data_IF_424206507291
#
_entry.id   IF_424206507291
#
_cell.length_a   1.000
_cell.length_b   1.000
_cell.length_c   1.000
_cell.angle_alpha   90.00
_cell.angle_beta   90.00
_cell.angle_gamma   90.00
#
_symmetry.space_group_name_H-M   'P 1'
#
loop_
_entity.id
_entity.type
_entity.pdbx_description
1 polymer ?
#
# COMPACT_ATOMS: atom_id res chain seq x y z
N UNK A 1 6.01 18.89 -16.57
CA UNK A 1 6.46 17.57 -17.04
C UNK A 1 5.38 16.32 -16.90
N UNK A 2 4.42 16.17 -18.01
CA UNK A 2 3.76 15.01 -18.59
C UNK A 2 4.55 14.07 -18.32
N UNK A 3 4.25 13.22 -17.13
CA UNK A 3 4.91 11.60 -16.89
C UNK A 3 3.64 10.39 -16.61
N UNK A 4 3.69 10.01 -17.61
CA UNK A 4 2.45 8.98 -17.69
C UNK A 4 2.65 8.03 -16.27
N UNK A 5 0.98 8.10 -16.10
CA UNK A 5 1.22 7.16 -14.70
C UNK A 5 0.24 5.97 -15.90
N UNK A 6 0.88 5.03 -15.80
CA UNK A 6 0.44 3.72 -16.70
C UNK A 6 -0.38 2.75 -15.96
N UNK A 7 -1.84 3.44 -15.41
CA UNK A 7 -2.48 2.14 -14.66
C UNK A 7 -2.58 1.29 -15.30
N UNK A 8 -2.37 0.25 -14.72
CA UNK A 8 -2.42 -1.28 -15.14
C UNK A 8 -3.74 -1.74 -14.90
N UNK A 9 -4.58 -0.74 -15.83
CA UNK A 9 -6.44 -1.16 -16.37
C UNK A 9 -6.34 -2.11 -17.22
N UNK A 10 -6.01 -2.91 -17.58
CA UNK A 10 -6.06 -3.70 -18.66
C UNK A 10 -5.87 -5.11 -18.01
N UNK A 11 -6.86 -6.42 -18.26
CA UNK A 11 -7.33 -6.83 -19.36
C UNK A 11 -8.35 -7.81 -18.69
N UNK A 12 -9.76 -7.07 -18.52
CA UNK A 12 -11.21 -8.04 -18.13
C UNK A 12 -11.52 -8.21 -19.52
N UNK A 13 -10.75 -9.29 -19.92
CA UNK A 13 -11.45 -9.98 -21.49
C UNK A 13 -12.30 -10.62 -21.50
N UNK A 14 -13.58 -9.21 -21.75
CA UNK A 14 -14.88 -9.77 -22.42
C UNK A 14 -14.69 -10.18 -23.23
N UNK A 15 -14.92 -11.85 -23.03
CA UNK A 15 -15.32 -12.88 -24.09
C UNK A 15 -16.57 -12.73 -25.03
N UNK A 16 -16.42 -11.73 -25.73
CA UNK A 16 -17.78 -11.53 -26.95
C UNK A 16 -18.90 -12.59 -26.95
N UNK A 17 -19.34 -12.89 -26.17
CA UNK A 17 -20.52 -14.02 -26.80
C UNK A 17 -21.58 -13.44 -28.35
N UNK A 18 -21.31 -13.83 -29.41
CA UNK A 18 -21.95 -13.40 -30.54
C UNK A 18 -23.78 -14.06 -29.85
N UNK A 19 -24.32 -12.83 -30.45
CA UNK A 19 -25.72 -12.98 -30.17
C UNK A 19 -26.29 -12.93 -31.31
N UNK A 20 -26.68 -14.70 -31.01
CA UNK A 20 -27.88 -15.36 -32.50
C UNK A 20 -28.73 -16.26 -31.76
N UNK A 21 -29.76 -15.68 -31.46
CA UNK A 21 -31.14 -16.38 -31.30
C UNK A 21 -32.30 -15.80 -30.57
N UNK A 22 -33.44 -16.90 -30.61
CA UNK A 22 -34.72 -15.87 -31.21
C UNK A 22 -35.39 -15.42 -29.40
N UNK A 23 -36.38 -14.45 -29.38
CA UNK A 23 -37.32 -14.00 -28.77
C UNK A 23 -37.47 -13.86 -27.37
N UNK A 24 -37.56 -15.33 -27.09
CA UNK A 24 -37.69 -16.61 -26.14
C UNK A 24 -35.87 -16.50 -25.31
N UNK A 25 -35.06 -16.70 -25.63
CA UNK A 25 -33.55 -16.85 -25.31
C UNK A 25 -33.37 -15.14 -24.49
N UNK A 26 -34.35 -14.09 -24.93
CA UNK A 26 -33.54 -12.73 -25.51
C UNK A 26 -33.94 -12.54 -23.97
N UNK A 27 -34.96 -12.93 -23.47
CA UNK A 27 -35.23 -12.52 -21.78
C UNK A 27 -34.29 -13.42 -20.60
N UNK A 28 -33.70 -14.25 -20.78
CA UNK A 28 -32.98 -15.13 -20.23
C UNK A 28 -31.77 -14.85 -19.98
N UNK A 29 -31.54 -14.62 -21.14
CA UNK A 29 -30.14 -13.75 -21.42
C UNK A 29 -29.72 -12.61 -20.98
N UNK A 30 -30.76 -11.48 -20.74
CA UNK A 30 -30.73 -10.34 -20.44
C UNK A 30 -30.87 -10.52 -18.56
N UNK A 31 -31.80 -11.49 -18.31
CA UNK A 31 -31.60 -11.51 -16.65
C UNK A 31 -30.22 -12.05 -16.13
N UNK A 32 -29.51 -13.23 -17.04
CA UNK A 32 -28.07 -13.83 -16.61
C UNK A 32 -27.84 -12.53 -16.90
N UNK A 33 -27.47 -11.49 -17.41
CA UNK A 33 -26.09 -10.28 -17.71
C UNK A 33 -26.72 -9.61 -16.13
N UNK A 34 -28.07 -8.98 -16.02
CA UNK A 34 -28.59 -8.51 -14.80
C UNK A 34 -27.43 -9.29 -13.56
N UNK A 35 -27.83 -10.58 -13.77
CA UNK A 35 -27.10 -11.51 -12.42
C UNK A 35 -25.59 -11.15 -12.04
N UNK A 36 -25.11 -11.02 -13.63
CA UNK A 36 -23.10 -10.90 -13.60
C UNK A 36 -22.97 -9.96 -13.19
N UNK A 37 -23.59 -8.69 -13.92
CA UNK A 37 -23.52 -7.03 -12.99
C UNK A 37 -23.60 -6.96 -11.06
N UNK A 38 -24.98 -7.93 -11.14
CA UNK A 38 -24.55 -7.55 -9.51
C UNK A 38 -23.53 -7.76 -9.10
N UNK A 39 -22.90 -9.25 -9.38
CA UNK A 39 -21.89 -10.30 -8.64
C UNK A 39 -20.53 -8.84 -9.12
N UNK A 40 -20.93 -8.51 -10.26
CA UNK A 40 -19.63 -7.18 -10.23
C UNK A 40 -19.47 -6.50 -9.46
N UNK A 41 -20.89 -5.98 -9.53
CA UNK A 41 -20.61 -4.86 -7.93
C UNK A 41 -20.24 -5.20 -6.41
N UNK A 42 -20.94 -6.83 -6.37
CA UNK A 42 -20.82 -7.18 -4.95
C UNK A 42 -19.37 -7.36 -4.88
N UNK A 43 -18.52 -7.78 -5.98
CA UNK A 43 -17.15 -7.74 -5.78
C UNK A 43 -16.18 -6.88 -6.10
N UNK A 44 -16.65 -6.04 -6.53
CA UNK A 44 -16.05 -4.48 -6.32
C UNK A 44 -15.72 -3.90 -5.09
N UNK A 45 -17.49 -4.06 -4.12
CA UNK A 45 -17.71 -3.50 -3.06
C UNK A 45 -16.64 -4.22 -1.87
N UNK A 46 -16.32 -5.77 -2.17
CA UNK A 46 -15.68 -6.53 -1.50
C UNK A 46 -14.32 -6.08 -1.34
N UNK A 47 -14.00 -6.11 -2.68
CA UNK A 47 -12.55 -5.89 -3.02
C UNK A 47 -11.89 -4.37 -2.42
N UNK A 48 -12.61 -3.49 -2.48
CA UNK A 48 -13.27 -2.26 -1.57
C UNK A 48 -12.66 -2.81 0.01
N UNK A 49 -13.23 -3.19 0.41
CA UNK A 49 -13.26 -2.92 1.60
C UNK A 49 -11.95 -4.22 2.40
N UNK A 50 -11.57 -4.85 1.66
CA UNK A 50 -10.48 -5.57 1.58
C UNK A 50 -9.43 -4.27 1.44
N UNK A 51 -9.27 -3.71 0.93
CA UNK A 51 -8.39 -2.73 0.55
C UNK A 51 -8.32 -1.38 1.48
N UNK A 52 -9.31 -1.18 1.90
CA UNK A 52 -9.99 -0.72 2.89
C UNK A 52 -8.89 -0.44 4.49
N UNK A 53 -8.92 -1.88 4.53
CA UNK A 53 -8.17 -2.80 5.96
C UNK A 53 -6.92 -3.01 5.60
N UNK A 54 -6.47 -3.04 4.92
CA UNK A 54 -5.20 -3.36 4.31
C UNK A 54 -4.66 -1.54 4.41
N UNK A 55 -5.21 -0.81 3.66
CA UNK A 55 -5.01 0.79 4.71
C UNK A 55 -4.54 1.07 5.23
N UNK A 56 -5.95 0.63 6.46
CA UNK A 56 -6.12 0.91 7.63
C UNK A 56 -4.71 0.39 8.42
N UNK A 57 -4.42 -0.87 8.42
CA UNK A 57 -3.14 -2.04 8.93
C UNK A 57 -2.03 -1.29 8.53
N UNK A 58 -1.88 -0.58 7.57
CA UNK A 58 -0.45 0.30 7.36
C UNK A 58 -0.33 1.74 7.05
N UNK A 59 -1.81 2.04 7.84
CA UNK A 59 -1.21 3.32 8.59
C UNK A 59 -1.22 3.52 9.78
N UNK A 60 -1.83 2.44 10.66
CA UNK A 60 -1.00 1.90 12.27
C UNK A 60 0.39 2.00 11.92
N UNK A 61 0.78 0.54 10.99
CA UNK A 61 2.34 0.69 10.90
C UNK A 61 3.23 1.83 10.52
N UNK A 62 2.56 2.91 9.96
CA UNK A 62 3.27 4.11 10.09
C UNK A 62 3.80 5.07 11.09
N UNK A 63 2.57 4.63 11.89
CA UNK A 63 2.75 5.40 13.22
C UNK A 63 3.51 4.06 14.09
N UNK A 64 3.73 3.52 14.24
CA UNK A 64 4.32 2.38 14.78
C UNK A 64 6.21 3.15 14.52
N UNK A 65 6.30 2.78 13.12
CA UNK A 65 7.71 3.03 12.67
C UNK A 65 7.96 4.44 12.97
N UNK A 66 7.13 5.11 12.67
CA UNK A 66 7.43 6.46 12.70
C UNK A 66 8.05 6.94 14.34
N UNK A 67 7.43 6.27 15.25
CA UNK A 67 7.90 6.18 16.90
C UNK A 67 9.30 5.67 17.12
N UNK A 68 9.31 4.88 16.35
CA UNK A 68 10.64 3.77 16.08
C UNK A 68 11.66 4.61 15.59
N UNK A 69 11.16 5.43 14.76
CA UNK A 69 12.64 6.23 14.30
C UNK A 69 13.13 6.89 15.36
N UNK A 70 12.08 7.85 15.92
CA UNK A 70 12.34 9.25 17.07
C UNK A 70 13.06 8.23 17.93
N UNK A 71 13.13 7.05 18.49
CA UNK A 71 13.39 6.49 19.87
C UNK A 71 15.01 6.03 19.02
N UNK A 72 15.03 5.73 17.99
CA UNK A 72 16.65 5.69 16.83
C UNK A 72 17.38 7.04 17.12
N UNK A 73 16.37 8.32 16.79
CA UNK A 73 17.06 9.42 16.77
C UNK A 73 17.63 9.73 18.43
N UNK A 74 16.75 9.83 19.46
CA UNK A 74 17.25 9.97 20.35
C UNK A 74 18.38 8.99 21.31
N UNK A 75 18.45 8.12 20.45
CA UNK A 75 19.67 7.13 20.80
C UNK A 75 20.72 7.31 19.84
N UNK A 76 20.55 7.98 19.03
CA UNK A 76 21.93 8.20 17.87
C UNK A 76 22.24 9.68 18.46
N UNK A 77 21.73 10.24 19.30
CA UNK A 77 22.11 11.76 19.42
C UNK A 77 22.83 11.47 21.20
N UNK A 78 22.09 10.37 21.69
CA UNK A 78 22.58 10.26 23.12
C UNK A 78 24.30 9.78 22.89
N UNK A 79 24.19 8.64 21.67
CA UNK A 79 25.92 8.22 21.39
C UNK A 79 26.52 8.59 20.67
N UNK A 80 26.20 9.69 19.71
CA UNK A 80 27.16 10.59 18.90
C UNK A 80 27.75 11.81 19.75
N UNK A 81 27.26 12.05 21.54
CA UNK A 81 27.86 12.87 22.49
C UNK A 81 29.03 12.16 23.33
N UNK A 82 29.28 10.63 22.88
CA UNK A 82 29.79 9.68 23.63
C UNK A 82 31.38 9.23 22.88
N UNK A 83 30.85 9.33 21.64
CA UNK A 83 31.95 8.79 20.53
C UNK A 83 33.14 9.21 20.84
N UNK A 84 33.32 9.97 21.34
CA UNK A 84 34.94 10.72 20.97
C UNK A 84 35.37 10.71 22.44
N UNK A 85 34.85 10.80 23.44
CA UNK A 85 35.33 11.17 24.53
C UNK A 85 35.04 10.18 25.66
N UNK A 86 34.91 8.56 24.99
CA UNK A 86 34.91 7.16 25.62
C UNK A 86 36.21 6.35 25.31
N UNK A 87 36.03 6.24 26.43
CA UNK A 87 37.25 5.01 26.34
C UNK A 87 37.02 3.99 24.95
N UNK A 88 35.40 3.60 24.89
CA UNK A 88 35.32 3.05 23.93
C UNK A 88 34.66 3.25 22.96
N UNK A 89 35.78 4.48 22.36
CA UNK A 89 35.09 4.95 21.29
C UNK A 89 35.26 4.58 19.95
N UNK A 90 35.67 3.07 19.32
CA UNK A 90 35.32 2.89 18.46
C UNK A 90 33.99 1.77 18.40
N UNK A 91 33.55 1.55 19.53
CA UNK A 91 32.57 0.54 19.50
C UNK A 91 31.24 1.67 19.57
N UNK A 92 31.66 2.73 19.94
CA UNK A 92 29.96 3.98 19.91
C UNK A 92 30.42 4.36 18.43
N UNK A 93 31.26 4.94 18.18
CA UNK A 93 31.36 4.65 16.07
C UNK A 93 31.08 3.86 15.48
N UNK A 94 31.05 2.86 16.01
CA UNK A 94 30.12 1.12 15.39
C UNK A 94 29.01 1.29 15.58
N UNK A 95 28.82 1.64 16.72
CA UNK A 95 26.99 1.42 16.83
C UNK A 95 26.31 2.56 16.32
N UNK A 96 27.01 3.77 16.13
CA UNK A 96 26.62 5.17 15.18
C UNK A 96 26.00 4.37 14.23
N UNK A 97 27.07 3.66 13.12
CA UNK A 97 26.90 3.18 11.95
C UNK A 97 25.69 2.32 11.87
N UNK A 98 25.95 1.41 12.99
CA UNK A 98 24.70 0.34 13.20
C UNK A 98 23.00 1.28 13.24
N UNK A 99 22.92 2.02 14.24
CA UNK A 99 21.57 3.02 14.48
C UNK A 99 21.41 3.89 12.97
N UNK A 100 22.43 4.39 12.48
CA UNK A 100 21.86 5.17 11.40
C UNK A 100 21.28 4.01 10.03
N UNK A 101 21.73 2.66 9.88
CA UNK A 101 22.01 1.55 8.83
C UNK A 101 20.11 1.24 9.30
N UNK A 102 19.83 0.83 10.58
CA UNK A 102 18.34 0.25 10.95
C UNK A 102 17.81 2.02 10.90
N UNK A 103 18.10 3.32 10.83
CA UNK A 103 16.98 4.00 10.65
C UNK A 103 16.72 4.47 9.50
N UNK A 104 17.76 4.37 8.31
CA UNK A 104 17.65 3.76 6.85
C UNK A 104 16.34 2.84 6.19
N UNK A 105 16.69 1.57 7.34
CA UNK A 105 15.81 0.52 7.18
C UNK A 105 14.26 0.89 7.17
N UNK A 106 14.31 1.38 8.57
CA UNK A 106 12.39 1.57 8.69
C UNK A 106 11.96 3.10 8.49
N UNK A 107 12.76 3.77 7.81
CA UNK A 107 12.33 4.48 6.79
C UNK A 107 11.85 4.31 5.36
N UNK A 108 12.30 3.11 5.11
CA UNK A 108 12.72 2.61 3.69
C UNK A 108 10.99 1.43 4.17
N UNK A 109 10.53 1.13 5.07
CA UNK A 109 9.74 0.46 5.58
C UNK A 109 8.23 1.81 5.63
N UNK A 110 8.55 2.46 6.45
CA UNK A 110 7.20 3.60 6.22
C UNK A 110 7.01 4.50 4.98
N UNK A 111 7.96 4.26 4.07
CA UNK A 111 7.89 4.68 2.64
C UNK A 111 6.88 3.58 2.26
N UNK A 112 7.09 2.20 1.88
CA UNK A 112 6.17 1.46 1.64
C UNK A 112 4.75 1.72 2.09
N UNK A 113 4.91 1.83 3.34
CA UNK A 113 3.33 1.49 4.52
C UNK A 113 2.68 2.64 3.65
N UNK A 114 3.68 4.03 4.08
CA UNK A 114 2.55 4.69 3.39
C UNK A 114 2.28 4.97 2.17
N UNK A 115 2.89 4.33 0.99
CA UNK A 115 2.32 4.07 -0.24
C UNK A 115 1.32 3.20 -0.76
N UNK A 116 0.98 2.45 0.54
CA UNK A 116 -0.60 1.54 0.78
C UNK A 116 -1.34 2.07 0.98
N UNK A 117 -0.95 3.20 2.08
CA UNK A 117 -1.77 4.36 2.58
C UNK A 117 -2.44 5.53 1.13
N UNK A 118 -1.77 5.99 0.43
CA UNK A 118 -2.07 7.04 -0.60
C UNK A 118 -2.23 5.85 -1.51
N UNK A 119 -1.95 5.10 -1.95
CA UNK A 119 -2.42 4.39 -3.50
C UNK A 119 -4.05 3.74 -3.45
N UNK A 120 -4.79 3.64 -1.39
CA UNK A 120 -6.22 3.87 -1.15
C UNK A 120 -7.10 5.03 -1.39
N UNK A 121 -6.67 5.70 -0.81
CA UNK A 121 -7.06 6.98 -0.83
C UNK A 121 -7.22 7.98 -2.46
N UNK A 122 -6.11 7.63 -3.20
CA UNK A 122 -6.25 7.94 -4.14
C UNK A 122 -7.61 6.79 -5.22
N UNK A 123 -7.48 5.45 -4.98
CA UNK A 123 -8.73 5.02 -4.99
C UNK A 123 -10.18 5.18 -4.34
N UNK A 124 -10.10 5.68 -3.69
CA UNK A 124 -11.49 6.55 -3.08
C UNK A 124 -12.12 7.70 -3.71
N UNK A 125 -11.00 8.13 -4.10
CA UNK A 125 -11.30 9.88 -4.44
C UNK A 125 -11.57 9.42 -6.13
N UNK A 126 -11.52 8.10 -7.04
CA UNK A 126 -12.31 7.71 -8.14
C UNK A 126 -13.43 6.92 -7.86
N UNK A 127 -13.34 6.25 -7.08
CA UNK A 127 -15.14 5.51 -6.49
C UNK A 127 -15.84 6.90 -6.45
#
# INVERSE_FOLDING_TARGET
>A
MKKKLAVLLGVLVLSSISFAAPAGASIDSLNNLESQLEKLQQLEEKKYKEQEALAQDAAQKVEEYTQMLTKIDERLAQIETMKDSSIFSKEFKAKVSEYKALRNQVEKEVAKQQQIVDNFEISKSIK
#
